data_IF_440420750660
#
_entry.id   IF_440420750660
#
_cell.length_a   1.000
_cell.length_b   1.000
_cell.length_c   1.000
_cell.angle_alpha   90.00
_cell.angle_beta   90.00
_cell.angle_gamma   90.00
#
_symmetry.space_group_name_H-M   'P 1'
#
loop_
_entity.id
_entity.type
_entity.pdbx_description
1 polymer ?
#
# COMPACT_ATOMS: atom_id res chain seq x y z
N UNK A 1 -8.11 -7.29 -11.25
CA UNK A 1 -9.09 -7.64 -10.53
C UNK A 1 -9.92 -6.22 -10.56
N UNK A 2 -9.88 -4.85 -10.25
CA UNK A 2 -10.38 -3.80 -10.28
C UNK A 2 -11.01 -3.31 -11.61
N UNK A 3 -10.20 -3.29 -12.87
CA UNK A 3 -10.38 -2.89 -13.84
C UNK A 3 -11.58 -4.23 -14.56
N UNK A 4 -11.55 -5.37 -14.40
CA UNK A 4 -12.39 -6.01 -14.94
C UNK A 4 -13.68 -5.81 -13.86
N UNK A 5 -13.65 -5.53 -12.93
CA UNK A 5 -14.78 -5.57 -11.84
C UNK A 5 -15.30 -4.28 -12.37
N UNK A 6 -14.73 -2.96 -13.15
CA UNK A 6 -15.83 -1.82 -13.42
C UNK A 6 -16.62 -2.29 -14.81
N UNK A 7 -15.84 -3.09 -15.64
CA UNK A 7 -15.77 -3.36 -16.76
C UNK A 7 -17.79 -4.57 -16.35
N UNK A 8 -17.35 -4.94 -15.26
CA UNK A 8 -18.71 -5.67 -15.13
C UNK A 8 -19.61 -4.75 -14.65
N UNK A 9 -19.44 -3.84 -13.62
CA UNK A 9 -20.25 -2.74 -13.36
C UNK A 9 -21.15 -2.29 -14.27
N UNK A 10 -19.80 -1.47 -15.47
CA UNK A 10 -20.42 -1.08 -16.56
C UNK A 10 -21.48 -1.31 -18.07
N UNK A 11 -21.42 -2.97 -17.77
CA UNK A 11 -22.09 -3.70 -18.51
C UNK A 11 -23.36 -4.56 -17.65
N UNK A 12 -23.25 -4.33 -16.48
CA UNK A 12 -24.35 -4.47 -16.12
C UNK A 12 -25.79 -4.41 -15.92
N UNK A 13 -27.38 -4.57 -16.23
CA UNK A 13 -28.23 -4.24 -16.34
C UNK A 13 -28.69 -4.33 -14.47
N UNK A 14 -28.11 -4.92 -13.53
CA UNK A 14 -28.70 -4.55 -12.41
C UNK A 14 -27.78 -3.42 -11.75
N UNK A 15 -27.55 -3.12 -10.49
CA UNK A 15 -26.89 -2.39 -9.57
C UNK A 15 -26.04 -3.11 -8.67
N UNK A 16 -24.90 -4.02 -9.46
CA UNK A 16 -23.76 -4.91 -8.68
C UNK A 16 -22.82 -4.18 -7.71
N UNK A 17 -22.95 -2.79 -7.98
CA UNK A 17 -21.64 -1.68 -7.32
C UNK A 17 -21.19 -2.54 -6.13
N UNK A 18 -22.26 -2.72 -4.94
CA UNK A 18 -21.73 -3.67 -3.44
C UNK A 18 -21.61 -4.62 -3.32
N UNK A 19 -21.38 -5.96 -4.31
CA UNK A 19 -20.69 -6.77 -4.57
C UNK A 19 -19.49 -6.30 -4.65
N UNK A 20 -18.57 -5.70 -5.31
CA UNK A 20 -17.79 -5.15 -5.66
C UNK A 20 -16.88 -4.09 -4.34
N UNK A 21 -17.70 -3.74 -3.84
CA UNK A 21 -17.35 -2.04 -3.28
C UNK A 21 -17.08 -1.14 -3.98
N UNK A 22 -17.42 -0.73 -5.56
CA UNK A 22 -16.71 0.03 -6.29
C UNK A 22 -18.47 0.94 -6.93
N UNK A 23 -18.31 1.83 -6.78
CA UNK A 23 -19.49 2.21 -7.79
C UNK A 23 -19.45 3.21 -8.54
N UNK A 24 -17.87 3.34 -9.00
CA UNK A 24 -17.93 3.77 -10.41
C UNK A 24 -16.21 3.48 -10.93
N UNK A 25 -15.64 3.54 -12.01
CA UNK A 25 -14.63 3.69 -12.60
C UNK A 25 -14.19 5.08 -12.17
N UNK A 26 -12.85 5.52 -11.64
CA UNK A 26 -13.08 6.83 -11.05
C UNK A 26 -12.04 7.06 -11.96
N UNK A 27 -12.35 8.61 -12.31
CA UNK A 27 -11.87 9.04 -13.09
C UNK A 27 -10.15 9.79 -12.89
N UNK A 28 -9.95 9.34 -11.79
CA UNK A 28 -8.43 9.60 -11.20
C UNK A 28 -7.09 8.16 -12.27
N UNK A 29 -7.62 7.07 -12.66
CA UNK A 29 -7.18 6.29 -13.36
C UNK A 29 -7.33 6.77 -14.70
N UNK A 30 -7.68 7.82 -15.47
CA UNK A 30 -7.04 8.28 -16.32
C UNK A 30 -5.88 9.12 -16.30
N UNK A 31 -5.60 9.32 -15.67
CA UNK A 31 -3.96 10.17 -14.85
C UNK A 31 -2.63 9.10 -15.28
N UNK A 32 -1.60 9.73 -16.22
CA UNK A 32 -0.95 8.91 -16.52
C UNK A 32 -0.44 8.05 -15.60
N UNK A 33 -0.09 9.03 -14.13
CA UNK A 33 0.75 8.13 -13.34
C UNK A 33 0.22 7.93 -11.86
N UNK A 34 -1.13 7.64 -11.97
CA UNK A 34 -1.95 6.93 -11.05
C UNK A 34 -2.97 6.13 -11.46
N UNK A 35 -3.06 5.36 -10.43
CA UNK A 35 -4.42 4.36 -10.45
C UNK A 35 -4.89 4.16 -9.30
N UNK A 36 -6.49 3.94 -9.00
CA UNK A 36 -6.70 3.78 -7.60
C UNK A 36 -6.15 2.55 -7.03
N UNK A 37 -5.75 1.75 -7.43
CA UNK A 37 -5.56 0.06 -6.93
C UNK A 37 -3.93 0.07 -6.15
N UNK A 38 -2.89 1.40 -7.03
CA UNK A 38 -1.71 1.22 -6.39
C UNK A 38 -1.33 3.00 -5.87
N UNK A 39 -2.65 3.53 -6.41
CA UNK A 39 -1.86 5.24 -6.30
C UNK A 39 -2.40 5.63 -4.67
N UNK A 40 -3.61 5.14 -4.22
CA UNK A 40 -3.20 5.49 -2.37
C UNK A 40 -2.38 4.49 -1.52
N UNK A 41 -1.81 5.20 -0.81
CA UNK A 41 -1.00 5.17 0.25
C UNK A 41 -2.16 3.77 1.18
N UNK A 42 -1.82 3.16 1.94
CA UNK A 42 -2.71 2.70 3.11
C UNK A 42 -2.64 3.53 3.96
N UNK A 43 -3.57 4.15 5.11
CA UNK A 43 -3.07 5.26 5.77
C UNK A 43 -3.32 3.88 6.94
N UNK A 44 -2.34 3.68 7.56
CA UNK A 44 -2.32 2.78 9.21
C UNK A 44 -3.06 3.36 10.26
N UNK A 45 -3.02 5.00 10.51
CA UNK A 45 -3.78 5.48 11.78
C UNK A 45 -5.13 5.15 11.46
N UNK A 46 -5.49 5.63 10.07
CA UNK A 46 -7.47 5.58 9.64
C UNK A 46 -7.77 3.91 9.49
N UNK A 47 -6.84 3.13 8.91
CA UNK A 47 -7.53 1.91 8.29
C UNK A 47 -7.50 1.02 9.77
N UNK A 48 -6.25 1.26 10.39
CA UNK A 48 -6.25 0.13 11.31
C UNK A 48 -6.20 0.57 12.70
N UNK A 49 -5.91 1.72 12.95
CA UNK A 49 -6.23 2.15 14.46
C UNK A 49 -7.42 3.01 14.77
N UNK A 50 -7.93 3.97 14.09
CA UNK A 50 -9.81 4.17 13.73
C UNK A 50 -10.38 3.66 13.26
N UNK A 51 -9.98 2.46 12.47
CA UNK A 51 -10.85 1.63 11.39
C UNK A 51 -10.75 -0.06 12.22
N UNK A 52 -10.25 -0.53 11.71
CA UNK A 52 -10.64 -2.19 11.71
C UNK A 52 -10.15 -2.10 13.64
N UNK A 53 -9.13 -1.99 14.21
CA UNK A 53 -8.96 -2.50 15.40
C UNK A 53 -9.72 -1.95 16.44
N UNK A 54 -10.22 -0.65 16.66
CA UNK A 54 -11.17 -0.09 17.36
C UNK A 54 -12.86 -0.34 17.15
N UNK A 55 -13.00 -1.16 15.93
CA UNK A 55 -14.26 -1.32 15.30
C UNK A 55 -14.30 -2.70 16.16
N UNK A 56 -13.29 -4.25 15.62
CA UNK A 56 -13.45 -5.01 16.72
C UNK A 56 -13.04 -5.03 18.13
N UNK A 57 -12.56 -4.25 18.48
CA UNK A 57 -12.33 -4.09 20.15
C UNK A 57 -13.67 -3.89 20.78
N UNK A 58 -14.04 -2.91 20.05
CA UNK A 58 -15.65 -2.23 20.52
C UNK A 58 -16.47 -3.78 20.48
N UNK A 59 -16.72 -4.68 19.33
CA UNK A 59 -17.54 -5.57 19.51
C UNK A 59 -17.46 -6.46 20.56
N UNK A 60 -15.75 -6.61 20.06
CA UNK A 60 -15.20 -8.02 21.48
C UNK A 60 -15.96 -7.81 23.17
N UNK A 61 -15.60 -6.10 23.32
CA UNK A 61 -15.61 -5.65 24.62
C UNK A 61 -17.61 -5.74 25.02
N UNK A 62 -17.80 -5.70 23.81
CA UNK A 62 -19.68 -5.98 24.53
C UNK A 62 -20.05 -7.18 24.77
N UNK A 63 -19.22 -8.05 23.39
CA UNK A 63 -19.67 -9.89 23.78
C UNK A 63 -18.82 -10.23 25.07
N UNK A 64 -17.24 -9.71 25.08
CA UNK A 64 -16.66 -10.13 26.67
C UNK A 64 -17.70 -9.53 28.05
N UNK A 65 -18.22 -8.71 27.56
CA UNK A 65 -18.96 -7.80 29.13
C UNK A 65 -20.62 -8.43 29.35
N UNK A 66 -20.95 -8.34 27.79
CA UNK A 66 -22.72 -8.69 28.56
C UNK A 66 -23.17 -10.34 27.65
N UNK A 67 -22.73 -10.92 27.07
CA UNK A 67 -22.90 -12.00 26.59
C UNK A 67 -21.93 -12.87 27.29
N UNK A 68 -21.11 -13.23 27.36
CA UNK A 68 -19.85 -13.95 28.51
C UNK A 68 -20.13 -13.26 29.82
N UNK A 69 -19.66 -12.22 30.18
CA UNK A 69 -19.08 -11.66 31.54
C UNK A 69 -17.75 -11.85 32.16
N UNK A 70 -17.12 -12.31 31.03
CA UNK A 70 -15.76 -12.43 31.53
C UNK A 70 -15.05 -10.70 32.14
N UNK A 71 -15.63 -9.76 31.60
CA UNK A 71 -15.04 -8.37 32.51
C UNK A 71 -16.77 -7.79 32.42
N UNK A 72 -16.25 -6.44 33.41
CA UNK A 72 -16.97 -5.50 33.55
C UNK A 72 -16.32 -4.49 33.52
N UNK A 73 -17.34 -2.95 32.97
CA UNK A 73 -16.67 -2.37 32.92
C UNK A 73 -16.15 -1.15 33.61
N UNK A 74 -16.30 -1.47 35.12
CA UNK A 74 -15.60 -1.23 36.42
C UNK A 74 -14.15 -1.86 37.04
N UNK A 75 -13.90 -3.17 36.31
CA UNK A 75 -12.98 -3.56 36.06
C UNK A 75 -11.62 -3.56 35.27
N UNK A 76 -12.30 -3.07 34.03
CA UNK A 76 -11.59 -2.95 33.10
C UNK A 76 -11.48 -1.17 33.22
N UNK A 77 -12.23 -0.39 33.77
CA UNK A 77 -11.77 0.93 33.68
C UNK A 77 -10.71 1.07 34.78
N UNK A 78 -10.92 0.35 36.30
CA UNK A 78 -9.88 0.18 37.00
C UNK A 78 -8.19 -0.56 36.54
N UNK A 79 -8.23 -1.56 35.46
CA UNK A 79 -7.13 -2.06 35.35
C UNK A 79 -6.71 -1.16 33.87
N UNK A 80 -7.63 -0.12 33.69
CA UNK A 80 -6.61 1.36 33.36
C UNK A 80 -5.99 2.03 33.48
N UNK A 81 -6.89 2.36 34.57
CA UNK A 81 -6.28 3.39 35.50
C UNK A 81 -5.03 3.03 36.24
N UNK A 82 -5.20 1.71 36.84
CA UNK A 82 -3.91 1.00 37.87
C UNK A 82 -2.89 0.56 37.46
N UNK A 83 -2.84 0.65 35.48
CA UNK A 83 -1.73 0.04 34.76
C UNK A 83 -0.37 1.01 35.19
N UNK A 84 0.48 0.41 34.85
CA UNK A 84 1.91 1.05 35.03
C UNK A 84 2.19 1.31 33.71
N UNK A 85 1.82 2.41 33.33
CA UNK A 85 2.41 2.91 31.90
C UNK A 85 3.64 3.17 31.63
N UNK A 86 4.50 3.44 33.43
CA UNK A 86 5.74 4.17 33.09
C UNK A 86 5.85 5.63 33.21
N UNK A 87 6.91 6.49 33.91
CA UNK A 87 6.73 7.81 33.44
C UNK A 87 6.56 8.24 31.99
N UNK A 88 7.29 7.90 30.50
CA UNK A 88 7.04 8.56 30.08
C UNK A 88 5.65 8.61 28.94
N UNK A 89 4.80 7.43 29.25
CA UNK A 89 3.15 7.54 28.66
C UNK A 89 2.06 7.61 29.80
N UNK A 90 2.89 8.22 30.75
CA UNK A 90 1.71 8.39 32.39
C UNK A 90 0.57 9.98 31.63
N UNK A 91 1.46 10.38 30.97
CA UNK A 91 0.32 11.78 30.03
C UNK A 91 -0.50 11.15 29.10
N UNK A 92 0.12 9.91 28.27
CA UNK A 92 -0.88 9.28 27.53
C UNK A 92 -1.89 8.12 27.90
N UNK A 93 -2.22 8.16 29.14
CA UNK A 93 -3.01 6.79 29.53
C UNK A 93 -4.65 7.24 28.84
N UNK A 94 -4.90 5.53 28.69
CA UNK A 94 -6.27 6.20 28.14
C UNK A 94 -7.25 6.53 28.47
N UNK A 95 -8.17 7.02 28.09
CA UNK A 95 -9.59 7.98 29.25
C UNK A 95 -10.68 6.68 29.36
N UNK A 96 -11.19 6.87 30.37
CA UNK A 96 -12.01 5.82 30.78
C UNK A 96 -13.39 5.30 30.34
N UNK A 97 -13.91 4.29 29.85
CA UNK A 97 -14.69 4.17 28.92
C UNK A 97 -15.86 4.40 29.89
N UNK A 98 -17.50 5.51 29.05
CA UNK A 98 -18.25 5.50 29.38
C UNK A 98 -19.26 3.73 28.88
N UNK A 99 -20.29 3.90 29.72
CA UNK A 99 -21.16 2.77 29.13
C UNK A 99 -21.81 3.51 27.94
N UNK A 100 -21.81 4.84 27.31
CA UNK A 100 -22.46 5.60 26.47
C UNK A 100 -21.64 5.45 25.41
N UNK A 101 -20.18 5.03 25.40
CA UNK A 101 -19.36 4.96 24.14
C UNK A 101 -19.47 3.68 23.70
N UNK A 102 -19.64 2.51 24.54
CA UNK A 102 -19.55 1.35 24.23
C UNK A 102 -20.68 0.91 23.22
N UNK A 103 -22.22 1.79 24.18
CA UNK A 103 -23.20 1.98 22.98
C UNK A 103 -23.63 2.28 21.88
N UNK A 104 -22.96 3.79 21.79
CA UNK A 104 -23.26 4.62 20.80
C UNK A 104 -22.46 4.16 19.14
N UNK A 105 -23.06 4.24 18.34
CA UNK A 105 -22.90 3.87 16.88
C UNK A 105 -21.10 4.52 16.53
N UNK A 106 -20.39 5.33 16.91
CA UNK A 106 -19.17 6.01 16.88
C UNK A 106 -18.43 4.75 17.60
N UNK A 107 -17.17 4.23 16.81
CA UNK A 107 -16.37 3.58 17.02
C UNK A 107 -15.20 3.70 17.99
N UNK A 108 -14.89 4.82 18.89
CA UNK A 108 -14.01 5.12 19.50
C UNK A 108 -13.61 4.29 20.69
N UNK A 109 -13.23 3.16 20.85
CA UNK A 109 -12.22 2.37 21.68
C UNK A 109 -10.80 2.14 21.55
N UNK A 110 -10.05 2.06 22.83
CA UNK A 110 -8.44 1.91 22.68
C UNK A 110 -7.98 0.80 23.21
N UNK A 111 -8.24 0.02 23.69
CA UNK A 111 -7.55 -0.88 25.25
C UNK A 111 -7.48 -2.80 24.63
N UNK A 112 -6.20 -3.43 25.68
CA UNK A 112 -6.38 -4.96 25.93
C UNK A 112 -7.03 -5.46 27.18
N UNK A 113 -7.16 -6.32 27.34
CA UNK A 113 -7.87 -6.99 28.90
C UNK A 113 -7.08 -8.18 29.32
N UNK A 114 -6.99 -8.99 30.30
CA UNK A 114 -6.15 -9.31 30.92
C UNK A 114 -7.11 -10.75 31.49
N UNK A 115 -8.42 -10.88 31.45
CA UNK A 115 -9.16 -11.84 31.98
C UNK A 115 -9.77 -12.29 31.33
N UNK A 116 -9.32 -13.05 29.87
CA UNK A 116 -10.16 -13.91 28.97
C UNK A 116 -9.52 -15.16 28.95
N UNK A 117 -10.52 -16.29 28.92
CA UNK A 117 -10.54 -17.75 28.27
C UNK A 117 -9.72 -18.17 27.55
N UNK A 118 -8.48 -18.90 26.84
CA UNK A 118 -7.29 -18.51 25.80
C UNK A 118 -8.26 -20.03 24.86
N UNK A 119 -8.96 -20.44 25.18
CA UNK A 119 -9.82 -21.30 24.45
C UNK A 119 -11.07 -20.59 23.42
N UNK A 120 -11.40 -18.95 24.08
CA UNK A 120 -12.54 -18.72 23.38
C UNK A 120 -12.46 -18.11 22.43
N UNK A 121 -12.98 -18.25 20.86
CA UNK A 121 -12.71 -18.25 19.60
C UNK A 121 -12.56 -16.68 19.37
N UNK A 122 -13.29 -15.94 19.73
CA UNK A 122 -13.63 -14.09 19.64
C UNK A 122 -12.46 -13.90 20.14
N UNK A 123 -11.95 -13.92 21.67
CA UNK A 123 -10.82 -13.79 21.66
C UNK A 123 -9.48 -14.16 20.81
N UNK A 124 -9.79 -15.67 20.31
CA UNK A 124 -8.55 -15.99 19.45
C UNK A 124 -8.33 -15.19 18.19
N UNK A 125 -9.51 -14.73 17.46
CA UNK A 125 -9.49 -13.79 16.56
C UNK A 125 -8.55 -11.96 17.06
N UNK A 126 -9.59 -11.77 18.54
CA UNK A 126 -8.37 -10.29 18.95
C UNK A 126 -7.03 -10.60 18.80
N UNK A 127 -6.95 -11.79 18.92
CA UNK A 127 -5.13 -12.39 19.59
C UNK A 127 -4.57 -11.69 17.82
N UNK A 128 -4.83 -12.43 16.96
CA UNK A 128 -5.05 -12.33 15.46
C UNK A 128 -4.56 -11.28 14.97
N UNK A 129 -5.69 -10.06 15.73
CA UNK A 129 -5.81 -8.85 15.33
C UNK A 129 -4.90 -8.13 15.97
N UNK A 130 -4.49 -8.47 17.19
CA UNK A 130 -3.03 -7.65 17.63
C UNK A 130 -1.66 -8.12 17.46
N UNK A 131 -1.99 -9.67 16.91
CA UNK A 131 -0.75 -10.02 15.72
C UNK A 131 -0.38 -9.26 13.89
N UNK A 132 -1.52 -9.05 13.73
CA UNK A 132 -1.53 -8.16 12.49
C UNK A 132 -1.18 -6.69 12.43
N UNK A 133 -1.77 -5.69 13.81
CA UNK A 133 -1.18 -5.00 13.83
C UNK A 133 0.13 -4.50 14.37
N UNK A 134 0.82 -5.82 14.83
CA UNK A 134 2.37 -5.61 15.55
C UNK A 134 3.23 -5.73 14.38
N UNK A 135 2.46 -6.54 13.19
CA UNK A 135 3.51 -7.21 12.18
C UNK A 135 3.73 -5.90 11.25
N UNK A 136 2.36 -4.95 11.10
CA UNK A 136 1.79 -3.63 10.13
C UNK A 136 2.60 -2.00 10.52
N UNK A 137 2.93 -2.06 11.83
CA UNK A 137 3.73 -1.31 13.01
C UNK A 137 5.31 -1.67 13.03
N UNK A 138 5.81 -2.74 12.30
CA UNK A 138 6.81 -3.23 12.55
C UNK A 138 7.91 -2.27 11.84
N UNK A 139 9.15 -1.88 12.00
CA UNK A 139 10.03 -0.68 11.40
C UNK A 139 10.66 -1.78 10.42
N UNK A 140 11.22 -2.78 10.48
CA UNK A 140 11.64 -3.58 9.58
C UNK A 140 10.86 -4.80 9.34
N UNK A 141 10.49 -5.14 8.24
CA UNK A 141 9.54 -6.63 7.71
C UNK A 141 10.16 -6.84 6.40
N UNK A 142 9.96 -8.33 6.52
CA UNK A 142 10.65 -9.31 5.75
C UNK A 142 9.41 -9.88 4.85
N UNK A 143 10.35 -10.00 3.32
CA UNK A 143 9.12 -10.69 2.59
C UNK A 143 8.13 -11.62 2.89
N UNK A 144 8.75 -12.98 3.81
CA UNK A 144 8.43 -13.91 4.59
C UNK A 144 6.37 -13.32 5.69
N UNK A 145 7.38 -12.15 6.07
CA UNK A 145 6.77 -11.55 7.38
C UNK A 145 5.26 -10.76 6.48
N UNK A 146 5.64 -10.48 5.40
CA UNK A 146 4.90 -10.07 4.59
C UNK A 146 3.90 -10.76 3.85
N UNK A 147 4.44 -11.86 3.42
CA UNK A 147 3.09 -13.31 3.21
C UNK A 147 2.62 -14.13 4.10
N UNK A 148 3.34 -13.83 5.24
CA UNK A 148 2.49 -14.21 6.81
C UNK A 148 1.56 -13.41 7.40
N UNK A 149 1.59 -12.04 6.88
CA UNK A 149 0.50 -11.10 7.19
C UNK A 149 -0.98 -11.21 6.35
N UNK A 150 -0.46 -11.31 4.88
CA UNK A 150 -1.59 -12.14 4.34
C UNK A 150 -2.46 -13.17 4.40
N UNK A 151 -1.41 -14.30 5.18
CA UNK A 151 -2.09 -15.40 5.73
C UNK A 151 -2.88 -14.94 6.64
N UNK A 152 -2.60 -14.33 7.70
CA UNK A 152 -3.35 -13.91 9.06
C UNK A 152 -4.55 -12.80 8.83
N UNK A 153 -4.61 -11.91 7.77
CA UNK A 153 -5.28 -10.96 7.72
C UNK A 153 -6.50 -11.89 6.59
N UNK A 154 -6.17 -12.51 5.85
CA UNK A 154 -7.50 -13.67 5.27
C UNK A 154 -7.84 -14.78 6.75
N UNK A 155 -7.39 -15.37 7.13
CA UNK A 155 -8.29 -15.79 8.49
C UNK A 155 -9.29 -14.75 9.24
N UNK A 156 -8.23 -13.61 9.48
CA UNK A 156 -8.97 -13.04 10.58
C UNK A 156 -10.20 -12.66 9.40
N UNK A 157 -10.53 -12.40 8.77
CA UNK A 157 -10.95 -11.59 7.82
C UNK A 157 -12.46 -12.40 7.87
N UNK A 158 -11.78 -13.94 7.06
CA UNK A 158 -12.67 -14.98 7.22
C UNK A 158 -13.86 -15.67 8.74
N UNK A 159 -12.95 -15.45 9.45
CA UNK A 159 -13.11 -15.83 11.04
C UNK A 159 -14.06 -14.54 11.36
N UNK A 160 -14.47 -13.15 11.37
CA UNK A 160 -14.25 -12.68 11.16
C UNK A 160 -15.86 -12.41 11.01
N UNK A 161 -16.01 -12.37 9.88
CA UNK A 161 -17.84 -12.57 8.90
C UNK A 161 -18.43 -14.12 9.31
N UNK A 162 -17.57 -15.11 9.93
CA UNK A 162 -18.19 -16.09 11.13
C UNK A 162 -18.83 -16.00 12.21
N UNK A 163 -17.71 -15.01 13.03
CA UNK A 163 -17.94 -15.22 14.42
C UNK A 163 -19.03 -14.19 14.75
N UNK A 164 -19.14 -12.61 13.99
CA UNK A 164 -19.62 -12.05 13.42
C UNK A 164 -20.47 -11.59 12.74
N UNK A 165 -21.88 -12.47 12.36
CA UNK A 165 -22.61 -12.63 11.51
C UNK A 165 -23.64 -10.78 11.57
N UNK A 166 -23.77 -10.75 12.47
CA UNK A 166 -24.87 -8.99 12.54
C UNK A 166 -23.54 -7.76 12.41
N UNK A 167 -22.49 -7.88 11.82
CA UNK A 167 -21.67 -7.00 12.14
C UNK A 167 -21.24 -6.78 10.19
N UNK A 168 -21.55 -5.61 9.98
CA UNK A 168 -20.41 -5.25 8.74
C UNK A 168 -19.20 -5.80 8.41
N UNK A 169 -18.46 -5.87 7.51
CA UNK A 169 -17.18 -6.01 6.75
C UNK A 169 -17.61 -4.66 6.28
N UNK A 170 -16.03 -3.85 7.12
CA UNK A 170 -16.41 -2.11 6.58
C UNK A 170 -15.18 -2.20 5.51
N UNK A 171 -15.02 -0.87 4.76
CA UNK A 171 -14.44 -0.68 3.37
C UNK A 171 -12.50 -0.50 3.88
N UNK A 172 -12.31 -0.24 5.48
CA UNK A 172 -11.50 -0.38 6.22
C UNK A 172 -10.61 -1.91 6.30
N UNK A 173 -11.57 -2.45 6.37
CA UNK A 173 -10.98 -4.24 6.35
C UNK A 173 -10.75 -4.57 5.01
N UNK A 174 -11.35 -3.97 4.30
CA UNK A 174 -11.20 -4.54 2.56
C UNK A 174 -9.83 -3.41 2.16
N UNK A 175 -9.41 -2.34 3.11
CA UNK A 175 -8.15 -1.45 2.61
C UNK A 175 -6.62 -2.49 2.75
N UNK A 176 -6.93 -3.21 4.07
CA UNK A 176 -5.81 -3.75 4.93
C UNK A 176 -5.67 -5.26 3.93
N UNK A 177 -6.12 -5.41 3.02
CA UNK A 177 -5.93 -6.94 2.46
C UNK A 177 -4.71 -6.12 1.38
N UNK A 178 -4.19 -5.17 0.96
CA UNK A 178 -3.46 -4.76 0.30
C UNK A 178 -2.25 -4.29 0.42
N UNK A 179 -2.43 -4.50 2.04
CA UNK A 179 -1.14 -4.10 3.16
C UNK A 179 0.08 -5.09 2.58
N UNK A 180 -0.08 -6.40 2.56
CA UNK A 180 0.71 -7.05 2.53
C UNK A 180 2.08 -6.96 1.44
N UNK A 181 0.65 -6.61 0.10
CA UNK A 181 1.58 -6.51 -1.14
C UNK A 181 2.13 -4.59 -1.52
N UNK A 182 1.34 -4.21 -0.52
CA UNK A 182 1.75 -2.52 -0.77
C UNK A 182 3.39 -2.34 0.27
N UNK A 183 3.55 -2.94 1.29
CA UNK A 183 4.42 -3.29 2.11
C UNK A 183 5.88 -3.36 1.26
N UNK A 184 5.85 -4.69 0.60
CA UNK A 184 6.87 -5.51 -0.41
C UNK A 184 7.29 -4.79 -2.08
N UNK A 185 6.32 -3.71 -1.92
CA UNK A 185 6.69 -3.07 -3.32
C UNK A 185 6.69 -1.90 -3.47
N UNK A 186 7.80 -1.53 -3.49
CA UNK A 186 8.64 0.30 -3.83
C UNK A 186 7.75 0.88 -4.80
N UNK A 187 7.31 1.99 -4.71
CA UNK A 187 7.00 3.26 -5.48
C UNK A 187 7.96 4.19 -5.61
N UNK A 188 9.68 3.98 -5.23
CA UNK A 188 10.51 5.03 -5.65
C UNK A 188 11.37 4.15 -4.41
N UNK A 189 12.85 4.28 -4.83
CA UNK A 189 13.91 4.10 -3.94
C UNK A 189 15.11 5.07 -4.27
N UNK A 190 16.07 5.16 -3.29
CA UNK A 190 17.50 5.87 -3.60
C UNK A 190 18.58 4.87 -3.98
N UNK A 191 19.53 4.86 -4.80
CA UNK A 191 20.32 4.00 -4.96
C UNK A 191 21.69 5.11 -5.21
N UNK A 192 22.44 4.99 -4.72
CA UNK A 192 23.73 5.82 -4.77
C UNK A 192 23.64 7.19 -4.53
N UNK A 193 22.66 7.99 -4.29
CA UNK A 193 21.99 9.24 -3.44
C UNK A 193 21.15 9.94 -4.56
N UNK A 194 20.56 8.54 -5.65
CA UNK A 194 19.79 8.93 -6.72
C UNK A 194 18.28 8.50 -6.67
N UNK A 195 17.32 9.41 -6.71
CA UNK A 195 15.91 9.17 -6.43
C UNK A 195 15.28 8.42 -7.84
N UNK A 196 15.07 6.90 -7.71
CA UNK A 196 14.22 6.86 -8.71
C UNK A 196 12.56 6.45 -8.42
N UNK A 197 11.71 6.25 -9.00
CA UNK A 197 10.78 6.25 -9.05
C UNK A 197 9.59 5.18 -9.92
N UNK A 198 8.93 4.68 -10.02
CA UNK A 198 7.60 3.97 -10.81
C UNK A 198 7.66 5.37 -11.88
N UNK A 199 7.68 4.71 -13.54
CA UNK A 199 7.19 5.72 -14.24
C UNK A 199 8.05 6.71 -14.73
N UNK A 200 8.92 7.03 -14.19
CA UNK A 200 10.10 7.70 -15.09
C UNK A 200 10.72 7.14 -15.83
N UNK A 201 11.46 8.14 -16.90
CA UNK A 201 12.07 7.20 -17.73
C UNK A 201 13.53 7.60 -17.73
N UNK A 202 14.38 6.61 -17.90
CA UNK A 202 15.93 5.94 -18.09
C UNK A 202 16.52 5.87 -19.46
N UNK A 203 17.51 6.40 -19.13
CA UNK A 203 17.93 6.05 -20.73
C UNK A 203 18.87 4.78 -20.58
N UNK A 204 18.90 3.67 -21.40
CA UNK A 204 19.10 2.29 -21.37
C UNK A 204 19.96 1.95 -22.46
N UNK A 205 20.37 2.59 -23.65
CA UNK A 205 21.41 2.66 -24.49
C UNK A 205 21.32 2.96 -25.59
N UNK A 206 21.72 2.73 -26.66
CA UNK A 206 21.37 3.51 -28.30
C UNK A 206 22.27 2.31 -29.43
N UNK A 207 21.06 2.96 -30.41
CA UNK A 207 22.11 2.02 -31.49
C UNK A 207 22.63 3.12 -32.69
N UNK A 208 23.43 4.03 -31.94
CA UNK A 208 24.19 4.55 -32.37
C UNK A 208 23.35 6.04 -33.30
N UNK A 209 21.77 5.91 -33.55
CA UNK A 209 21.52 6.81 -34.70
C UNK A 209 20.69 7.44 -33.29
N UNK A 210 20.03 6.62 -32.74
CA UNK A 210 19.06 7.50 -31.38
C UNK A 210 18.80 6.75 -30.16
N UNK A 211 19.13 7.39 -28.99
CA UNK A 211 18.85 6.79 -27.38
C UNK A 211 17.49 5.99 -27.07
N UNK A 212 17.91 4.62 -26.56
CA UNK A 212 16.87 3.98 -26.53
C UNK A 212 16.74 4.09 -24.81
N UNK A 213 15.24 5.08 -24.59
CA UNK A 213 14.83 4.81 -23.72
C UNK A 213 13.72 4.08 -23.04
N UNK A 214 13.65 3.14 -21.66
CA UNK A 214 12.73 3.03 -21.36
C UNK A 214 11.68 3.43 -19.62
N UNK A 215 10.56 3.09 -19.36
CA UNK A 215 10.02 3.02 -18.37
C UNK A 215 10.13 2.31 -17.04
N UNK A 216 10.66 3.15 -15.99
CA UNK A 216 10.78 2.24 -15.21
C UNK A 216 9.05 1.48 -14.26
N UNK A 217 8.34 0.27 -14.83
CA UNK A 217 7.86 -0.36 -14.25
C UNK A 217 7.48 -0.93 -12.68
N UNK A 218 8.64 -1.66 -12.07
CA UNK A 218 8.86 -2.08 -11.09
C UNK A 218 10.17 -2.03 -10.99
N UNK A 219 10.48 -1.84 -9.76
CA UNK A 219 11.18 -1.66 -8.39
C UNK A 219 11.53 -3.35 -8.02
N UNK A 220 12.55 -3.84 -8.27
CA UNK A 220 12.85 -4.64 -7.27
C UNK A 220 13.92 -5.44 -6.60
N UNK A 221 13.72 -6.09 -4.90
CA UNK A 221 15.08 -6.12 -4.79
C UNK A 221 15.51 -7.40 -4.69
N UNK A 222 16.41 -7.90 -5.00
CA UNK A 222 17.20 -9.19 -5.06
C UNK A 222 17.67 -9.64 -4.19
N UNK A 223 17.63 -10.66 -3.27
CA UNK A 223 18.02 -11.13 -2.27
C UNK A 223 19.25 -11.95 -2.42
N UNK A 224 20.52 -10.78 -2.98
CA UNK A 224 21.85 -11.55 -2.90
C UNK A 224 22.68 -11.46 -1.75
N UNK A 225 23.85 -11.68 -2.09
CA UNK A 225 24.96 -11.25 -0.38
C UNK A 225 25.01 -9.25 0.11
N UNK A 226 23.82 -8.68 -1.09
CA UNK A 226 24.34 -6.85 -0.41
C UNK A 226 22.55 -6.52 -0.53
N UNK A 227 21.80 -7.42 -1.14
CA UNK A 227 20.36 -6.78 -1.72
C UNK A 227 20.04 -5.83 -2.29
N UNK A 228 20.25 -6.23 -3.82
CA UNK A 228 20.73 -5.02 -4.78
C UNK A 228 19.22 -4.69 -5.88
N UNK A 229 19.39 -3.59 -6.00
CA UNK A 229 18.11 -2.89 -6.46
C UNK A 229 18.06 -3.00 -7.56
N UNK A 230 16.97 -3.79 -8.40
CA UNK A 230 17.26 -4.01 -9.65
C UNK A 230 15.93 -2.93 -10.43
N UNK A 231 15.46 -2.75 -11.85
CA UNK A 231 14.32 -2.04 -12.27
C UNK A 231 13.90 -3.20 -13.22
N UNK A 232 12.71 -3.27 -13.29
CA UNK A 232 11.95 -3.97 -14.57
C UNK A 232 11.42 -3.12 -14.93
N UNK A 233 11.84 -2.34 -16.30
CA UNK A 233 12.14 -1.50 -17.55
C UNK A 233 11.33 -2.06 -18.39
N UNK A 234 10.33 -0.79 -18.96
CA UNK A 234 9.73 -1.11 -20.20
C UNK A 234 10.20 -0.18 -21.66
N UNK A 235 10.66 -0.53 -22.57
CA UNK A 235 10.88 0.25 -23.66
C UNK A 235 10.24 1.20 -24.08
N UNK A 236 10.88 2.13 -24.50
CA UNK A 236 9.91 3.28 -25.32
C UNK A 236 10.26 3.34 -26.96
N UNK A 237 9.51 3.61 -27.55
CA UNK A 237 10.01 3.77 -29.26
C UNK A 237 10.79 5.20 -29.31
N UNK A 238 11.38 5.58 -29.36
CA UNK A 238 12.10 6.44 -29.97
C UNK A 238 12.02 6.75 -31.33
N UNK A 239 11.92 7.52 -32.02
CA UNK A 239 11.25 8.51 -33.22
C UNK A 239 12.06 9.46 -33.81
N UNK A 240 12.66 10.48 -33.40
CA UNK A 240 13.31 11.50 -33.89
C UNK A 240 13.77 12.68 -32.72
N UNK A 241 14.82 13.12 -32.94
CA UNK A 241 15.15 14.15 -32.31
C UNK A 241 14.84 15.52 -32.61
N UNK A 242 13.82 16.34 -31.54
CA UNK A 242 13.60 17.84 -32.27
C UNK A 242 15.03 19.00 -31.79
N UNK A 243 14.92 19.20 -32.43
CA UNK A 243 16.65 20.46 -32.30
C UNK A 243 16.07 21.62 -31.63
N UNK A 244 14.79 21.87 -31.62
CA UNK A 244 14.55 23.59 -31.52
C UNK A 244 13.68 23.14 -29.70
N UNK A 245 13.49 22.16 -29.04
CA UNK A 245 12.92 21.72 -27.92
C UNK A 245 14.16 20.88 -27.32
N UNK A 246 15.36 20.56 -27.79
CA UNK A 246 16.14 20.06 -27.65
C UNK A 246 16.06 18.50 -26.77
N UNK A 247 14.96 17.66 -27.53
CA UNK A 247 14.09 16.94 -26.96
C UNK A 247 13.88 15.26 -27.79
N UNK A 248 13.63 14.31 -27.77
CA UNK A 248 13.76 13.27 -28.19
C UNK A 248 11.89 12.74 -27.89
N UNK A 249 11.56 12.79 -29.06
CA UNK A 249 10.22 12.30 -29.43
C UNK A 249 10.06 10.81 -28.96
N UNK A 250 9.25 10.55 -28.21
CA UNK A 250 9.13 8.71 -27.96
C UNK A 250 7.65 8.18 -27.65
N UNK A 251 7.47 7.35 -27.73
CA UNK A 251 5.86 6.58 -27.87
C UNK A 251 6.10 5.31 -26.77
N UNK A 252 5.15 5.40 -26.16
CA UNK A 252 4.97 4.14 -25.18
C UNK A 252 4.20 3.29 -25.77
N UNK A 253 5.08 2.41 -26.12
CA UNK A 253 4.40 0.78 -26.61
C UNK A 253 3.35 0.07 -25.78
N UNK A 254 2.40 -0.53 -27.16
CA UNK A 254 1.98 -1.35 -26.26
C UNK A 254 2.01 -3.16 -25.94
N UNK A 255 3.21 -3.27 -26.75
CA UNK A 255 4.00 -4.37 -26.11
C UNK A 255 5.34 -4.27 -26.60
N UNK A 256 6.03 -3.02 -25.62
CA UNK A 256 7.13 -3.23 -25.43
C UNK A 256 8.31 -3.99 -24.88
N UNK A 257 9.34 -4.06 -25.04
CA UNK A 257 10.02 -5.47 -24.49
C UNK A 257 10.32 -4.78 -23.16
N UNK A 258 10.23 -6.12 -22.28
CA UNK A 258 10.73 -5.60 -20.81
C UNK A 258 12.04 -6.10 -20.41
N UNK A 259 12.65 -5.76 -19.63
CA UNK A 259 14.23 -5.82 -19.53
C UNK A 259 14.37 -5.69 -17.60
N UNK A 260 15.58 -6.15 -17.24
CA UNK A 260 15.92 -6.05 -15.79
C UNK A 260 17.04 -5.05 -15.92
N UNK A 261 17.31 -4.29 -15.19
CA UNK A 261 18.43 -3.71 -15.46
C UNK A 261 18.76 -2.91 -13.64
N UNK A 262 19.83 -2.82 -13.34
CA UNK A 262 20.75 -2.14 -12.53
C UNK A 262 21.17 -0.55 -12.73
N UNK A 263 21.43 0.15 -11.49
CA UNK A 263 21.61 1.35 -12.33
C UNK A 263 23.04 1.59 -12.68
N UNK A 264 23.87 0.10 -12.57
CA UNK A 264 25.31 0.18 -12.97
C UNK A 264 24.66 -0.03 -14.71
N UNK A 265 23.67 -0.46 -14.88
CA UNK A 265 23.44 -1.06 -16.42
C UNK A 265 22.44 -0.06 -17.14
N UNK A 266 22.41 1.66 -16.62
CA UNK A 266 21.96 2.25 -17.15
C UNK A 266 23.09 3.82 -17.60
N UNK A 267 22.69 3.76 -18.84
CA UNK A 267 23.95 5.13 -19.75
C UNK A 267 23.79 6.08 -18.91
N UNK A 268 22.60 6.94 -18.14
CA UNK A 268 23.48 7.85 -16.67
C UNK A 268 22.35 7.46 -16.08
N UNK A 269 22.86 7.87 -14.39
CA UNK A 269 22.12 7.93 -13.31
C UNK A 269 20.85 8.13 -13.08
N UNK A 270 20.67 9.85 -13.96
CA UNK A 270 19.83 10.55 -13.86
C UNK A 270 18.50 9.84 -13.94
N UNK A 271 17.25 10.00 -13.92
CA UNK A 271 16.02 9.74 -14.24
C UNK A 271 15.56 11.13 -15.28
N UNK A 272 14.72 10.45 -15.87
CA UNK A 272 14.27 11.21 -16.97
C UNK A 272 12.86 11.65 -17.08
N UNK A 273 12.20 12.65 -17.13
CA UNK A 273 10.77 12.75 -17.31
C UNK A 273 9.76 12.88 -18.32
N UNK A 274 9.23 12.22 -19.17
CA UNK A 274 8.34 12.12 -19.80
C UNK A 274 7.15 13.40 -20.05
N UNK A 275 7.53 14.53 -20.98
CA UNK A 275 6.67 15.60 -21.28
C UNK A 275 5.96 15.17 -22.25
N UNK A 276 4.44 15.83 -22.37
CA UNK A 276 3.50 15.46 -23.33
C UNK A 276 2.94 17.23 -23.63
N UNK A 277 2.93 17.03 -24.88
CA UNK A 277 2.69 18.32 -25.76
C UNK A 277 1.79 17.88 -26.94
N UNK A 278 0.89 17.84 -26.88
CA UNK A 278 -0.64 18.13 -27.45
C UNK A 278 -0.43 16.40 -27.45
N UNK A 279 -0.69 15.56 -28.61
CA UNK A 279 -0.78 14.34 -28.71
C UNK A 279 0.58 12.93 -28.41
N UNK A 280 1.57 14.15 -28.60
CA UNK A 280 3.03 13.80 -28.89
C UNK A 280 3.80 13.79 -27.28
N UNK A 281 4.73 12.83 -26.86
CA UNK A 281 5.79 12.90 -25.66
C UNK A 281 7.01 12.60 -25.98
N UNK A 282 7.63 13.39 -25.39
CA UNK A 282 9.12 13.78 -25.46
C UNK A 282 10.00 13.67 -23.96
N UNK A 283 10.94 13.28 -24.54
CA UNK A 283 12.28 13.00 -22.92
C UNK A 283 13.43 14.39 -23.56
N UNK A 284 13.66 15.31 -22.67
CA UNK A 284 14.71 15.71 -22.44
C UNK A 284 15.62 15.40 -21.81
N UNK A 285 17.01 14.94 -22.27
CA UNK A 285 18.29 14.93 -21.23
C UNK A 285 18.19 15.81 -21.04
N UNK A 286 18.05 16.41 -19.50
CA UNK A 286 18.47 17.36 -19.22
C UNK A 286 19.93 17.86 -19.41
N UNK A 287 20.53 18.73 -19.53
CA UNK A 287 22.00 19.22 -20.02
C UNK A 287 22.75 18.03 -19.33
N UNK A 288 23.26 17.00 -20.27
CA UNK A 288 24.86 16.31 -19.55
C UNK A 288 24.42 15.86 -21.35
N UNK A 289 24.81 16.74 -21.81
CA UNK A 289 24.95 16.41 -23.19
C UNK A 289 26.82 16.85 -23.44
N UNK A 290 27.44 15.57 -23.28
CA UNK A 290 28.49 16.06 -23.28
C UNK A 290 28.91 14.57 -24.94
N UNK A 291 28.03 15.56 -25.79
CA UNK A 291 28.54 14.80 -27.06
C UNK A 291 29.67 15.76 -27.66
N UNK A 292 30.68 15.88 -26.66
CA UNK A 292 31.96 16.26 -27.35
C UNK A 292 32.97 16.15 -26.17
N UNK A 293 33.33 14.68 -26.51
CA UNK A 293 34.24 14.00 -26.24
C UNK A 293 35.05 13.05 -26.96
N UNK A 294 34.42 13.00 -28.36
CA UNK A 294 34.84 11.56 -28.89
C UNK A 294 36.21 12.37 -30.10
N UNK A 295 36.78 13.57 -30.00
CA UNK A 295 38.19 13.26 -30.47
C UNK A 295 39.19 13.11 -29.84
N UNK A 296 40.17 11.99 -29.21
CA UNK A 296 41.37 12.10 -29.48
C UNK A 296 41.58 10.64 -29.72
#
# INVERSE_FOLDING_TARGET
>A
MYNQNCIEIENAEEDITQQYGINQRSILNFTRYFHVVGGLPGDTMHDVLEGLLQYEVKEFLKYAMYEKRFLTLDNLNTSIRDFDYGYSDAANKPSLISSKILNSGTNSLKQRGSCIPGDDEKWQLFIILLEIVSIIFSEVITKDKAAHLRDLITDHHTRFATLYPECSIIPKMHYILHYPLTIVRANWCIVNGTKYKKCVAVHIGGDGLLPKFATIEEIVTVPAKENTICFVVKQLETSSYDNHTHSYRVRVLNRGDVEVKRQTDLVTFRPLHIVTMGNQQFICPKTDVDVYNEQM
#
